data_IF_683514133509
#
_entry.id   IF_683514133509
#
_cell.length_a   1.000
_cell.length_b   1.000
_cell.length_c   1.000
_cell.angle_alpha   90.00
_cell.angle_beta   90.00
_cell.angle_gamma   90.00
#
_symmetry.space_group_name_H-M   'P 1'
#
loop_
_entity.id
_entity.type
_entity.pdbx_description
1 polymer ?
#
# COMPACT_ATOMS: atom_id res chain seq x y z
N UNK A 1 -11.80 -91.17 20.44
CA UNK A 1 -10.76 -90.64 20.96
C UNK A 1 -10.79 -89.46 19.86
N UNK A 2 -10.67 -88.21 20.66
CA UNK A 2 -11.07 -87.09 20.00
C UNK A 2 -9.25 -86.04 20.45
N UNK A 3 -8.80 -85.61 19.40
CA UNK A 3 -8.31 -84.72 19.46
C UNK A 3 -8.53 -83.20 19.35
N UNK A 4 -8.15 -82.43 20.29
CA UNK A 4 -8.53 -80.78 20.27
C UNK A 4 -7.90 -80.27 19.35
N UNK A 5 -7.84 -79.54 18.54
CA UNK A 5 -6.98 -78.50 18.04
C UNK A 5 -7.49 -77.36 18.69
N UNK A 6 -6.62 -76.36 18.98
CA UNK A 6 -6.22 -75.10 20.03
C UNK A 6 -5.84 -74.66 18.68
N UNK A 7 -7.15 -73.33 18.53
CA UNK A 7 -6.90 -72.32 17.79
C UNK A 7 -6.25 -71.18 18.53
N UNK A 8 -5.16 -71.12 17.81
CA UNK A 8 -4.47 -69.69 18.41
C UNK A 8 -5.00 -68.44 18.38
N UNK A 9 -5.18 -67.60 18.88
CA UNK A 9 -5.73 -66.12 18.95
C UNK A 9 -4.83 -65.38 18.08
N UNK A 10 -5.25 -64.78 16.83
CA UNK A 10 -4.29 -63.95 16.19
C UNK A 10 -4.95 -62.62 16.44
N UNK A 11 -3.75 -61.67 17.30
CA UNK A 11 -4.00 -60.49 17.70
C UNK A 11 -3.67 -59.57 16.88
N UNK A 12 -4.87 -59.12 16.11
CA UNK A 12 -4.88 -58.29 15.40
C UNK A 12 -4.22 -56.67 15.69
N UNK A 13 -3.36 -56.74 15.64
CA UNK A 13 -2.08 -55.52 15.96
C UNK A 13 -3.28 -54.21 14.86
N UNK A 14 -4.21 -53.61 15.87
CA UNK A 14 -4.10 -52.12 15.34
C UNK A 14 -3.67 -51.09 15.56
N UNK A 15 -3.14 -50.66 13.68
CA UNK A 15 -2.30 -49.86 13.67
C UNK A 15 -3.27 -48.88 14.03
N UNK A 16 -3.28 -48.27 14.98
CA UNK A 16 -3.74 -46.08 15.68
C UNK A 16 -3.10 -45.82 14.00
N UNK A 17 -3.87 -45.50 13.05
CA UNK A 17 -3.78 -44.23 12.07
C UNK A 17 -3.35 -43.29 13.01
N UNK A 18 -2.23 -42.46 12.39
CA UNK A 18 -2.10 -40.91 12.73
C UNK A 18 -3.13 -40.32 11.90
N UNK A 19 -3.98 -39.49 12.38
CA UNK A 19 -4.10 -38.58 11.30
C UNK A 19 -3.09 -37.49 10.88
N UNK A 20 -2.76 -37.42 9.57
CA UNK A 20 -1.81 -36.95 9.05
C UNK A 20 -2.66 -35.68 9.20
N UNK A 21 -2.85 -34.78 10.32
CA UNK A 21 -3.25 -33.34 10.33
C UNK A 21 -2.41 -32.32 9.07
N UNK A 22 -2.61 -32.38 7.83
CA UNK A 22 -1.99 -31.64 6.53
C UNK A 22 -2.68 -30.15 6.92
N UNK A 23 -2.15 -29.70 8.09
CA UNK A 23 -2.02 -28.19 8.13
C UNK A 23 -1.40 -27.39 7.02
N UNK A 24 -2.38 -27.36 6.10
CA UNK A 24 -2.76 -27.08 4.50
C UNK A 24 -2.12 -24.70 5.46
N UNK A 25 -1.29 -24.70 5.70
CA UNK A 25 -0.46 -23.56 6.31
C UNK A 25 -0.98 -22.67 4.98
N UNK A 26 -2.23 -22.41 4.38
CA UNK A 26 -2.32 -20.87 3.85
C UNK A 26 -1.40 -20.14 4.13
N UNK A 27 -0.24 -19.94 3.33
CA UNK A 27 1.03 -19.16 2.87
C UNK A 27 0.30 -17.99 2.12
N UNK A 28 -0.77 -16.93 2.96
CA UNK A 28 -0.90 -15.99 2.41
C UNK A 28 0.58 -15.29 2.07
N UNK A 29 0.83 -15.38 1.10
CA UNK A 29 1.68 -14.14 0.17
C UNK A 29 1.23 -12.95 0.47
N UNK A 30 1.77 -12.62 1.72
CA UNK A 30 1.34 -11.28 1.63
C UNK A 30 2.17 -10.57 0.58
N UNK A 31 1.98 -10.18 -0.65
CA UNK A 31 2.83 -9.48 -1.77
C UNK A 31 3.22 -8.18 -1.18
N UNK A 32 4.42 -8.06 -0.21
CA UNK A 32 4.41 -6.52 0.68
C UNK A 32 5.56 -5.91 -0.53
N UNK A 33 4.53 -4.49 -0.93
CA UNK A 33 4.58 -3.50 -1.34
C UNK A 33 6.81 -3.25 -0.55
N UNK A 34 7.62 -2.86 -1.17
CA UNK A 34 8.51 -2.18 -0.52
C UNK A 34 8.58 -0.92 -0.19
N UNK A 35 8.52 -0.14 0.93
CA UNK A 35 8.48 1.44 1.44
C UNK A 35 9.87 1.83 0.80
N UNK A 36 9.96 3.22 -0.02
CA UNK A 36 10.81 3.67 0.23
C UNK A 36 11.56 5.03 0.70
N UNK A 37 12.58 5.49 1.09
CA UNK A 37 12.77 6.50 2.13
C UNK A 37 12.26 7.46 1.28
N UNK A 38 11.82 8.67 1.93
CA UNK A 38 11.28 10.06 0.85
C UNK A 38 12.27 11.31 1.73
N UNK A 39 13.28 11.84 1.16
CA UNK A 39 14.09 12.27 1.58
C UNK A 39 13.56 14.13 1.04
N UNK A 40 13.26 14.89 2.38
CA UNK A 40 12.44 16.15 2.36
C UNK A 40 12.74 17.08 1.03
N UNK A 41 14.22 17.10 0.65
CA UNK A 41 15.34 17.82 0.24
C UNK A 41 14.56 17.52 -1.79
N UNK A 42 14.18 16.33 -1.54
CA UNK A 42 14.36 15.65 -3.21
C UNK A 42 12.93 15.43 -3.46
N UNK A 43 12.05 15.62 -2.84
CA UNK A 43 10.31 14.69 -3.12
C UNK A 43 9.82 16.03 -3.84
N UNK A 44 9.26 14.89 -4.63
CA UNK A 44 8.30 16.00 -5.80
C UNK A 44 6.80 16.22 -4.76
N UNK A 45 6.79 17.55 -5.29
CA UNK A 45 5.37 18.26 -4.13
C UNK A 45 4.93 18.55 -5.08
N UNK A 46 4.42 18.18 -6.19
CA UNK A 46 3.90 18.63 -7.32
C UNK A 46 2.26 19.04 -6.95
N UNK A 47 1.75 17.49 -6.23
CA UNK A 47 0.22 17.83 -5.81
C UNK A 47 0.20 18.85 -4.24
N UNK A 48 0.89 18.46 -3.14
CA UNK A 48 0.79 19.56 -2.11
C UNK A 48 1.53 20.83 -2.51
N UNK A 49 1.71 20.89 -3.28
CA UNK A 49 2.49 22.54 -3.86
C UNK A 49 3.31 23.45 -2.27
N UNK A 50 3.15 23.78 -2.13
CA UNK A 50 3.23 25.17 -0.56
C UNK A 50 2.99 24.39 0.50
N UNK A 51 2.09 23.54 0.52
CA UNK A 51 1.64 22.73 2.05
C UNK A 51 2.94 21.46 1.88
N UNK A 52 3.55 21.28 1.47
CA UNK A 52 4.83 20.65 1.42
C UNK A 52 5.68 21.06 2.65
N UNK A 53 6.09 22.50 2.84
CA UNK A 53 6.57 22.94 3.54
C UNK A 53 6.15 22.38 5.15
N UNK A 54 5.15 21.82 5.21
CA UNK A 54 4.91 21.17 6.99
C UNK A 54 4.97 20.03 6.75
N UNK A 55 5.60 19.08 5.74
CA UNK A 55 5.82 17.59 6.10
C UNK A 55 7.08 17.29 6.97
N UNK A 56 6.88 16.06 7.72
CA UNK A 56 8.22 16.24 8.48
C UNK A 56 8.35 14.52 8.39
N UNK A 57 9.76 14.10 8.31
CA UNK A 57 10.08 12.43 8.26
C UNK A 57 9.14 11.50 9.34
N UNK A 58 8.49 10.74 8.70
CA UNK A 58 7.96 9.71 9.18
C UNK A 58 8.34 8.24 10.09
N UNK A 59 7.80 7.81 10.94
CA UNK A 59 8.56 6.63 11.33
C UNK A 59 8.30 5.83 10.66
N UNK A 60 8.51 4.13 11.16
CA UNK A 60 8.63 3.31 10.22
C UNK A 60 7.54 2.52 9.52
N UNK A 61 6.30 2.50 10.13
CA UNK A 61 5.08 2.05 10.38
C UNK A 61 4.55 3.61 9.71
N UNK A 62 4.62 4.57 9.37
CA UNK A 62 4.03 5.93 8.92
C UNK A 62 4.62 6.59 7.63
N UNK A 63 3.58 7.28 6.82
CA UNK A 63 4.08 7.54 5.51
C UNK A 63 5.56 8.20 5.61
N UNK A 64 6.43 8.44 4.47
CA UNK A 64 7.67 8.81 4.08
C UNK A 64 7.81 10.31 4.97
N UNK A 65 6.48 10.90 5.01
CA UNK A 65 7.16 12.57 5.01
C UNK A 65 5.38 12.87 5.70
N UNK A 66 4.96 13.07 6.44
CA UNK A 66 3.85 13.29 7.18
C UNK A 66 3.53 14.62 7.82
N UNK A 67 2.53 15.39 7.99
CA UNK A 67 2.01 16.09 8.86
C UNK A 67 0.95 15.93 9.19
N UNK A 68 0.38 16.45 10.55
CA UNK A 68 -0.46 15.94 11.61
C UNK A 68 -1.14 17.19 12.41
N UNK A 69 -2.07 18.22 11.76
CA UNK A 69 -2.66 19.21 12.74
C UNK A 69 -2.52 18.89 14.12
N UNK A 70 -1.96 19.34 14.99
CA UNK A 70 -2.26 19.03 16.41
C UNK A 70 -3.36 19.18 17.10
N UNK A 71 -3.42 20.52 16.47
CA UNK A 71 -4.88 21.07 17.04
C UNK A 71 -6.45 20.71 16.40
N UNK A 72 -6.06 19.65 15.49
CA UNK A 72 -7.28 18.93 14.89
C UNK A 72 -8.35 18.32 15.78
N UNK A 73 -8.94 18.44 16.23
CA UNK A 73 -10.46 17.53 16.64
C UNK A 73 -10.90 16.59 15.93
N UNK A 74 -9.97 15.77 15.93
CA UNK A 74 -10.44 14.37 15.17
C UNK A 74 -11.58 13.21 15.07
N UNK A 75 -12.06 13.58 16.71
CA UNK A 75 -13.31 12.74 17.11
C UNK A 75 -14.46 13.32 16.31
N UNK A 76 -14.62 14.54 16.17
CA UNK A 76 -15.81 15.03 15.16
C UNK A 76 -16.17 14.63 13.56
N UNK A 77 -14.81 13.94 13.66
CA UNK A 77 -14.90 13.71 11.73
C UNK A 77 -15.70 12.04 11.77
N UNK A 78 -16.78 12.15 10.78
CA UNK A 78 -17.16 10.57 11.02
C UNK A 78 -17.66 9.95 9.19
N UNK A 79 -17.27 11.44 8.90
CA UNK A 79 -17.83 11.41 6.84
C UNK A 79 -16.42 11.91 6.45
N UNK A 80 -16.24 11.48 4.72
CA UNK A 80 -15.59 11.58 4.09
C UNK A 80 -15.53 12.07 2.57
N UNK A 81 -15.51 13.09 2.47
CA UNK A 81 -15.91 13.52 0.65
C UNK A 81 -14.45 13.46 0.46
N UNK A 82 -14.57 12.31 -0.95
CA UNK A 82 -13.67 11.37 -1.39
C UNK A 82 -13.57 12.59 -2.95
N UNK A 83 -12.34 13.47 -3.21
CA UNK A 83 -12.59 14.20 -4.65
C UNK A 83 -11.44 12.55 -5.41
N UNK A 84 -12.09 13.01 -6.93
CA UNK A 84 -11.40 12.12 -7.74
C UNK A 84 -9.79 11.83 -7.42
N UNK A 85 -9.30 10.80 -7.43
CA UNK A 85 -7.86 10.55 -7.62
C UNK A 85 -7.59 11.18 -9.01
N UNK A 86 -6.41 11.89 -8.81
CA UNK A 86 -5.43 12.51 -9.65
C UNK A 86 -4.00 11.68 -10.02
N UNK A 87 -4.24 11.59 -11.70
CA UNK A 87 -2.30 11.33 -12.01
C UNK A 87 -1.88 12.53 -12.45
N UNK A 88 -0.35 12.90 -11.70
CA UNK A 88 0.63 14.10 -12.20
C UNK A 88 2.01 13.43 -12.29
N UNK A 89 1.91 13.28 -13.54
CA UNK A 89 2.82 12.73 -14.51
C UNK A 89 3.98 13.82 -15.24
N UNK A 90 4.61 14.05 -15.23
CA UNK A 90 5.39 15.10 -15.50
C UNK A 90 5.08 14.80 -17.65
N UNK A 91 5.78 15.60 -18.43
CA UNK A 91 6.13 15.83 -19.78
C UNK A 91 7.37 14.30 -20.23
N UNK A 92 7.53 13.92 -19.39
CA UNK A 92 8.34 12.84 -19.80
C UNK A 92 7.70 11.37 -18.92
N UNK A 93 6.71 11.46 -18.85
CA UNK A 93 6.10 10.32 -18.29
C UNK A 93 5.90 9.08 -19.08
N UNK A 94 6.49 8.06 -18.76
CA UNK A 94 6.04 6.65 -19.71
C UNK A 94 5.02 6.09 -19.27
N UNK A 95 3.74 6.40 -18.77
CA UNK A 95 2.28 5.61 -18.29
C UNK A 95 1.68 6.76 -19.48
N UNK A 96 1.19 5.59 -20.13
CA UNK A 96 -0.12 6.32 -21.38
C UNK A 96 -1.19 6.36 -20.71
N UNK A 97 -1.89 7.38 -21.18
CA UNK A 97 -3.09 8.19 -20.90
C UNK A 97 -4.02 7.07 -20.20
N UNK A 98 -4.20 6.11 -21.25
CA UNK A 98 -5.28 5.00 -20.69
C UNK A 98 -5.06 4.31 -19.47
N UNK A 99 -3.70 4.07 -19.18
CA UNK A 99 -3.02 3.30 -17.97
C UNK A 99 -3.17 4.15 -16.45
N UNK A 100 -3.29 5.69 -16.96
CA UNK A 100 -2.98 6.25 -15.94
C UNK A 100 -4.61 6.74 -15.51
N UNK A 101 -6.17 6.77 -16.55
CA UNK A 101 -7.10 6.60 -16.26
C UNK A 101 -7.38 5.21 -15.47
N UNK A 102 -7.14 4.10 -15.66
CA UNK A 102 -7.10 2.87 -15.43
C UNK A 102 -6.89 2.46 -13.64
N UNK A 103 -5.75 3.34 -13.77
CA UNK A 103 -5.04 3.15 -12.17
C UNK A 103 -5.36 4.48 -11.32
N UNK A 104 -5.98 5.75 -11.72
CA UNK A 104 -7.06 6.57 -11.07
C UNK A 104 -8.41 6.37 -10.55
N UNK A 105 -8.96 5.26 -11.25
CA UNK A 105 -9.86 4.74 -11.04
C UNK A 105 -10.10 3.84 -10.45
N UNK A 106 -9.33 2.75 -10.46
CA UNK A 106 -8.60 1.48 -9.59
C UNK A 106 -8.07 2.17 -7.71
N UNK A 107 -7.96 2.84 -7.83
CA UNK A 107 -7.83 4.02 -6.73
C UNK A 107 -8.77 4.30 -5.85
N UNK A 108 -9.52 5.19 -6.62
CA UNK A 108 -10.84 6.13 -6.30
C UNK A 108 -11.72 4.53 -5.87
N UNK A 109 -11.86 4.07 -6.80
CA UNK A 109 -12.82 2.75 -6.47
C UNK A 109 -12.44 1.64 -5.09
N UNK A 110 -10.99 1.65 -4.50
CA UNK A 110 -10.85 1.27 -3.53
C UNK A 110 -10.64 1.82 -2.30
N UNK A 111 -10.64 3.20 -2.59
CA UNK A 111 -10.62 3.98 -1.88
C UNK A 111 -11.88 4.38 -0.77
N UNK A 112 -12.97 4.37 -1.99
CA UNK A 112 -14.19 4.34 -1.34
C UNK A 112 -14.42 3.05 -0.79
N UNK A 113 -14.80 1.89 -1.45
CA UNK A 113 -14.81 0.59 -0.70
C UNK A 113 -14.23 0.71 0.99
N UNK A 114 -12.83 0.37 0.71
CA UNK A 114 -12.38 0.33 2.19
C UNK A 114 -12.71 1.77 2.84
N UNK A 115 -12.60 3.00 2.79
CA UNK A 115 -12.79 3.50 3.84
C UNK A 115 -14.49 4.11 4.20
N UNK A 116 -15.12 3.26 3.56
CA UNK A 116 -16.70 3.32 3.67
C UNK A 116 -17.24 2.37 4.51
N UNK A 117 -16.13 0.91 5.08
CA UNK A 117 -16.45 0.65 6.01
C UNK A 117 -16.43 0.90 7.27
N UNK A 118 -15.51 2.44 7.39
CA UNK A 118 -15.79 2.50 8.96
C UNK A 118 -16.10 4.29 8.64
N UNK A 119 -16.09 4.79 7.81
CA UNK A 119 -17.01 6.45 7.56
C UNK A 119 -18.19 6.59 6.16
N UNK A 120 -18.64 7.03 7.06
CA UNK A 120 -19.90 8.07 5.82
C UNK A 120 -19.23 8.43 4.52
N UNK A 121 -19.40 7.98 3.39
CA UNK A 121 -18.82 8.56 2.16
C UNK A 121 -19.71 9.68 1.60
N UNK A 122 -19.65 10.18 1.66
CA UNK A 122 -20.27 11.62 1.40
C UNK A 122 -20.25 12.31 0.06
N UNK A 123 -21.44 13.43 -0.88
CA UNK A 123 -20.64 13.80 -1.44
C UNK A 123 -20.95 15.71 -1.69
N UNK A 124 -20.87 15.87 -0.48
CA UNK A 124 -20.77 17.38 0.17
C UNK A 124 -20.28 17.71 0.91
N UNK A 125 -19.53 18.89 1.05
CA UNK A 125 -18.97 19.36 2.68
C UNK A 125 -20.05 19.68 3.33
N UNK A 126 -19.77 19.69 4.79
CA UNK A 126 -20.27 19.72 5.52
C UNK A 126 -19.48 19.51 7.14
N UNK A 127 -20.36 20.06 8.36
CA UNK A 127 -19.84 19.70 9.70
C UNK A 127 -19.96 18.68 10.06
N UNK A 128 -18.33 18.03 10.07
CA UNK A 128 -18.18 16.44 10.55
C UNK A 128 -17.16 15.86 9.61
N UNK A 129 -17.21 16.17 8.37
CA UNK A 129 -16.87 16.04 6.57
C UNK A 129 -15.57 16.29 7.04
N UNK A 130 -14.64 15.18 6.44
CA UNK A 130 -13.18 15.88 5.73
C UNK A 130 -13.19 15.29 4.92
N UNK A 131 -12.45 16.19 3.58
CA UNK A 131 -12.26 16.41 2.49
C UNK A 131 -10.77 15.50 2.53
N UNK A 132 -10.92 14.66 1.17
CA UNK A 132 -9.68 13.82 1.09
C UNK A 132 -9.11 13.86 -0.76
N UNK A 133 -8.22 14.30 -0.62
CA UNK A 133 -7.41 14.97 -2.06
C UNK A 133 -6.46 13.55 -1.72
N UNK A 134 -6.33 12.96 -3.15
CA UNK A 134 -5.12 12.14 -3.33
C UNK A 134 -4.66 12.03 -5.17
N UNK A 135 -3.55 12.46 -5.18
CA UNK A 135 -2.85 12.14 -6.21
C UNK A 135 -1.25 10.92 -6.26
N UNK A 136 -1.50 10.41 -7.42
CA UNK A 136 0.11 9.63 -7.70
C UNK A 136 0.75 10.13 -8.50
N UNK A 137 2.16 10.43 -7.87
CA UNK A 137 2.90 11.33 -9.00
C UNK A 137 3.50 10.54 -9.58
N UNK A 138 4.10 10.33 -10.65
CA UNK A 138 5.36 9.94 -11.20
C UNK A 138 6.41 10.13 -11.08
N UNK A 139 7.33 9.29 -10.66
CA UNK A 139 8.99 9.80 -9.78
C UNK A 139 9.69 9.33 -11.01
N UNK A 140 9.72 8.86 -11.68
CA UNK A 140 10.41 8.28 -13.18
C UNK A 140 10.38 9.54 -13.91
N UNK A 141 9.67 10.82 -13.73
CA UNK A 141 9.85 12.22 -14.27
C UNK A 141 11.24 13.06 -14.00
N UNK A 142 11.78 12.39 -12.70
CA UNK A 142 12.40 13.13 -12.14
C UNK A 142 13.96 12.10 -11.53
N UNK A 143 14.26 12.80 -12.69
CA UNK A 143 15.84 11.88 -12.84
C UNK A 143 17.08 11.68 -11.46
N UNK A 144 16.72 12.36 -10.14
CA UNK A 144 17.67 11.95 -9.05
C UNK A 144 16.90 10.74 -8.51
N UNK A 145 16.19 10.21 -8.04
CA UNK A 145 15.62 9.18 -7.60
C UNK A 145 16.03 8.06 -8.23
N UNK A 146 16.06 7.22 -9.03
CA UNK A 146 16.73 6.11 -9.81
C UNK A 146 18.25 6.58 -9.21
N UNK A 147 19.29 7.10 -8.76
CA UNK A 147 20.35 7.16 -8.52
C UNK A 147 20.36 5.96 -6.84
N UNK A 148 19.33 6.82 -6.12
CA UNK A 148 19.49 6.21 -4.51
C UNK A 148 18.97 5.01 -4.49
N UNK A 149 17.92 4.38 -5.39
CA UNK A 149 17.35 3.26 -5.04
C UNK A 149 18.30 2.40 -5.48
N UNK A 150 18.94 2.13 -6.11
CA UNK A 150 19.96 1.03 -6.59
C UNK A 150 21.46 1.09 -5.11
N UNK A 151 21.59 2.35 -4.36
CA UNK A 151 22.14 2.31 -3.10
C UNK A 151 21.20 2.00 -2.15
N UNK A 152 20.19 1.46 -1.85
CA UNK A 152 19.60 1.35 -0.57
C UNK A 152 19.06 -0.30 -0.56
N UNK A 153 19.23 -1.22 -1.93
CA UNK A 153 18.71 -2.40 -2.55
C UNK A 153 20.15 -2.99 -1.43
N UNK A 154 20.03 -4.26 -0.74
CA UNK A 154 21.00 -5.01 -0.28
C UNK A 154 21.89 -5.94 -1.22
N UNK A 155 22.95 -5.77 -1.41
CA UNK A 155 23.73 -6.34 -2.78
C UNK A 155 23.41 -8.24 -3.27
N UNK A 156 22.88 -8.61 -2.42
CA UNK A 156 22.44 -9.81 -2.78
C UNK A 156 21.44 -9.55 -3.91
N UNK A 157 20.25 -8.88 -2.97
CA UNK A 157 19.10 -8.77 -4.55
C UNK A 157 19.61 -8.32 -5.64
N UNK A 158 20.55 -7.51 -5.76
CA UNK A 158 21.01 -6.40 -6.66
C UNK A 158 21.25 -6.91 -7.88
N UNK A 159 22.38 -7.83 -8.13
CA UNK A 159 23.03 -9.12 -8.59
C UNK A 159 21.65 -9.72 -9.90
N UNK A 160 20.50 -10.13 -8.87
CA UNK A 160 19.52 -11.05 -9.85
C UNK A 160 18.70 -10.07 -10.66
N UNK A 161 18.70 -8.58 -9.11
CA UNK A 161 17.72 -7.51 -10.38
C UNK A 161 18.22 -6.73 -11.49
N UNK A 162 19.75 -6.67 -11.01
CA UNK A 162 20.71 -6.31 -12.26
C UNK A 162 20.69 -7.20 -13.64
N UNK A 163 20.84 -8.55 -13.16
CA UNK A 163 20.46 -9.74 -14.55
C UNK A 163 19.22 -9.94 -14.93
N UNK A 164 18.55 -9.75 -14.05
CA UNK A 164 17.06 -9.14 -14.91
C UNK A 164 16.57 -8.22 -15.38
N UNK A 165 17.02 -6.85 -15.15
CA UNK A 165 16.75 -5.82 -15.80
C UNK A 165 17.79 -5.26 -17.35
N UNK A 166 18.76 -6.64 -17.01
CA UNK A 166 19.47 -6.30 -18.53
C UNK A 166 18.77 -6.76 -19.46
N UNK A 167 18.36 -7.86 -19.84
CA UNK A 167 17.61 -8.82 -20.62
C UNK A 167 16.03 -8.59 -20.57
N UNK A 168 15.32 -7.46 -20.05
CA UNK A 168 13.81 -7.53 -19.76
C UNK A 168 13.81 -5.80 -19.84
N UNK A 169 13.24 -4.85 -21.01
CA UNK A 169 13.17 -3.45 -20.47
C UNK A 169 11.50 -3.35 -20.12
N UNK A 170 11.91 -3.49 -18.48
CA UNK A 170 10.38 -3.31 -17.87
C UNK A 170 10.68 -1.45 -17.74
N UNK A 171 9.28 -0.99 -18.44
CA UNK A 171 9.14 0.89 -18.34
C UNK A 171 8.67 0.74 -16.52
N UNK A 172 7.96 -0.20 -16.15
CA UNK A 172 7.13 0.32 -14.85
C UNK A 172 8.24 -0.40 -13.40
N UNK A 173 9.13 -0.81 -13.51
CA UNK A 173 9.80 -1.29 -12.14
C UNK A 173 10.10 0.12 -11.31
N UNK A 174 9.08 1.63 -11.53
CA UNK A 174 9.18 2.56 -10.52
C UNK A 174 8.72 2.47 -9.39
N UNK A 175 9.34 3.48 -8.70
CA UNK A 175 9.02 4.09 -7.81
C UNK A 175 7.54 4.70 -7.97
N UNK A 176 6.64 4.63 -7.51
CA UNK A 176 5.59 5.34 -7.30
C UNK A 176 5.26 6.37 -5.88
N UNK A 177 4.90 7.58 -6.00
CA UNK A 177 4.66 8.36 -5.25
C UNK A 177 3.40 8.71 -4.83
N UNK A 178 2.49 8.33 -4.29
CA UNK A 178 1.37 8.61 -2.94
C UNK A 178 0.97 10.33 -2.37
N UNK A 179 0.85 11.07 -3.01
CA UNK A 179 -0.02 12.18 -2.15
C UNK A 179 -1.08 12.67 -1.54
N UNK A 180 -1.03 12.65 -0.22
CA UNK A 180 -2.50 12.76 0.13
C UNK A 180 -2.49 13.96 1.11
N UNK A 181 -3.56 15.28 0.87
CA UNK A 181 -4.23 16.15 2.01
C UNK A 181 -5.81 15.89 2.38
N UNK A 182 -6.02 16.12 3.92
CA UNK A 182 -6.58 15.86 4.18
C UNK A 182 -7.05 17.04 5.16
N UNK A 183 -8.30 17.86 4.81
CA UNK A 183 -9.17 19.35 4.92
C UNK A 183 -10.29 19.40 5.54
N UNK A 184 -10.67 20.10 6.32
CA UNK A 184 -11.62 20.09 7.12
C UNK A 184 -12.39 20.83 5.99
N UNK A 185 -13.66 20.10 5.94
CA UNK A 185 -14.73 20.26 4.06
C UNK A 185 -14.98 21.69 4.45
N UNK A 186 -15.28 22.16 5.54
CA UNK A 186 -15.63 23.55 5.43
C UNK A 186 -14.93 24.42 5.33
N UNK A 187 -14.24 24.49 6.53
CA UNK A 187 -12.78 25.48 6.61
C UNK A 187 -12.02 25.35 5.89
N UNK A 188 -11.82 24.75 5.20
CA UNK A 188 -10.16 23.97 4.42
C UNK A 188 -9.19 24.14 4.93
N UNK A 189 -9.31 23.73 6.47
CA UNK A 189 -8.24 23.73 7.01
C UNK A 189 -7.39 22.33 7.21
N UNK A 190 -6.18 22.39 6.82
CA UNK A 190 -5.24 21.14 6.52
C UNK A 190 -5.43 20.29 7.78
N UNK A 191 -5.80 18.79 8.00
CA UNK A 191 -5.90 18.24 9.30
C UNK A 191 -5.05 17.00 8.86
N UNK A 192 -4.42 16.59 8.12
CA UNK A 192 -3.23 15.90 7.63
C UNK A 192 -2.61 16.02 6.00
N UNK A 193 -1.57 15.78 6.00
CA UNK A 193 -0.68 15.38 5.07
C UNK A 193 0.07 14.46 4.85
N UNK A 194 0.21 13.97 3.84
CA UNK A 194 1.18 12.86 3.66
C UNK A 194 2.01 12.46 2.35
N UNK A 195 3.04 12.24 1.93
CA UNK A 195 3.86 11.86 1.02
C UNK A 195 4.73 10.14 1.24
N UNK A 196 4.33 9.10 0.33
CA UNK A 196 4.53 8.10 0.68
C UNK A 196 5.52 7.76 -0.84
N UNK A 197 6.56 6.71 -0.89
CA UNK A 197 6.65 5.97 -1.65
C UNK A 197 6.50 4.59 -2.03
N UNK A 198 6.83 4.28 -2.67
CA UNK A 198 6.79 2.34 -2.78
C UNK A 198 7.12 2.11 -4.13
N UNK A 199 8.07 1.08 -3.67
CA UNK A 199 8.55 0.33 -5.20
C UNK A 199 7.47 -0.97 -5.39
N UNK A 200 7.28 -1.83 -6.26
CA UNK A 200 6.42 -2.57 -6.65
C UNK A 200 7.03 -4.19 -5.51
N UNK A 201 6.69 -4.67 -5.29
CA UNK A 201 7.08 -6.08 -4.70
C UNK A 201 7.74 -6.88 -5.87
N UNK A 202 8.63 -7.55 -6.15
CA UNK A 202 9.23 -8.45 -7.21
C UNK A 202 8.93 -9.86 -6.49
N UNK A 203 7.70 -10.58 -6.93
CA UNK A 203 7.17 -11.31 -6.92
C UNK A 203 7.52 -12.56 -8.34
N UNK A 204 8.36 -13.52 -8.64
CA UNK A 204 9.56 -14.27 -9.50
C UNK A 204 8.27 -15.26 -9.96
N UNK A 205 7.03 -15.00 -9.95
CA UNK A 205 5.77 -16.51 -10.29
C UNK A 205 5.50 -16.18 -11.62
N UNK A 206 5.08 -15.16 -12.31
CA UNK A 206 4.53 -14.86 -13.23
C UNK A 206 5.29 -13.37 -14.25
N UNK A 207 5.56 -13.93 -15.37
CA UNK A 207 6.60 -13.09 -16.04
C UNK A 207 5.34 -11.93 -16.92
N UNK A 208 3.99 -12.29 -17.03
CA UNK A 208 3.26 -11.15 -17.63
C UNK A 208 2.06 -10.17 -17.27
N UNK A 209 2.16 -10.78 -15.69
CA UNK A 209 0.71 -9.87 -14.93
C UNK A 209 1.75 -8.68 -14.31
N UNK A 210 2.29 -8.47 -14.68
CA UNK A 210 3.26 -7.63 -14.03
C UNK A 210 3.09 -6.09 -13.79
N UNK A 211 2.62 -5.49 -15.17
CA UNK A 211 2.49 -4.35 -14.81
C UNK A 211 1.68 -3.18 -14.39
N UNK A 212 0.76 -3.96 -13.77
CA UNK A 212 -0.17 -3.66 -13.08
C UNK A 212 -0.22 -3.75 -11.15
N UNK A 213 -0.07 -5.07 -11.37
CA UNK A 213 0.00 -5.55 -9.80
C UNK A 213 0.91 -4.96 -8.57
N UNK A 214 1.67 -4.41 -9.32
CA UNK A 214 2.68 -3.56 -7.95
C UNK A 214 2.20 -2.42 -7.87
N UNK A 215 1.53 -1.62 -9.12
CA UNK A 215 0.60 -0.57 -8.87
C UNK A 215 -0.40 -0.59 -8.00
N UNK A 216 -1.55 -1.92 -8.13
CA UNK A 216 -2.36 -2.47 -7.28
C UNK A 216 -1.94 -2.24 -5.61
N UNK A 217 -0.79 -3.14 -5.38
CA UNK A 217 -0.22 -3.20 -4.45
C UNK A 217 -0.11 -2.15 -3.61
N UNK A 218 0.68 -1.12 -4.47
CA UNK A 218 1.24 0.14 -3.63
C UNK A 218 -0.08 0.99 -3.55
N UNK A 219 -1.06 0.67 -4.13
CA UNK A 219 -2.52 1.29 -3.71
C UNK A 219 -3.03 1.00 -2.65
N UNK A 220 -3.49 -0.40 -2.35
CA UNK A 220 -3.57 -1.17 -0.98
C UNK A 220 -3.23 -0.99 -0.09
N UNK A 221 -1.90 -0.60 -0.02
CA UNK A 221 -0.87 -0.64 0.92
C UNK A 221 -1.10 0.77 1.73
N UNK A 222 -1.45 1.62 0.55
CA UNK A 222 -1.17 3.15 0.91
C UNK A 222 -2.77 3.25 1.93
N UNK A 223 -4.34 2.74 1.01
CA UNK A 223 -5.17 2.42 1.45
C UNK A 223 -5.77 2.11 2.60
N UNK A 224 -4.62 1.32 3.19
CA UNK A 224 -4.62 0.34 4.29
C UNK A 224 -3.58 1.36 5.58
N UNK A 225 -2.70 1.97 5.06
CA UNK A 225 -2.20 2.93 5.89
C UNK A 225 -3.06 4.15 6.57
N UNK A 226 -3.77 4.48 5.47
CA UNK A 226 -4.65 5.64 5.53
C UNK A 226 -5.64 5.61 6.27
N UNK A 227 -6.68 4.41 5.91
CA UNK A 227 -7.37 4.14 7.06
C UNK A 227 -7.25 3.35 8.38
N UNK A 228 -6.10 3.21 8.75
CA UNK A 228 -5.79 2.96 10.21
C UNK A 228 -5.42 3.78 10.79
N UNK A 229 -4.56 4.84 10.14
CA UNK A 229 -4.61 6.45 10.89
C UNK A 229 -5.76 7.31 10.46
N UNK A 230 -6.87 7.35 9.95
CA UNK A 230 -7.83 7.90 10.43
C UNK A 230 -8.87 7.09 11.38
N UNK A 231 -8.55 5.89 11.09
CA UNK A 231 -9.39 5.31 11.89
C UNK A 231 -8.95 5.74 13.58
N UNK A 232 -7.26 5.40 14.11
CA UNK A 232 -6.98 5.74 15.14
C UNK A 232 -7.16 6.84 15.88
N UNK A 233 -7.05 8.34 14.78
CA UNK A 233 -6.55 9.54 15.01
C UNK A 233 -9.28 9.97 15.67
N UNK A 234 -9.66 9.60 14.80
CA UNK A 234 -11.00 9.23 15.30
C UNK A 234 -11.82 8.87 16.02
N UNK A 235 -11.32 7.61 16.42
CA UNK A 235 -11.70 6.94 17.58
C UNK A 235 -10.86 7.68 18.60
N UNK A 236 -10.02 8.10 19.02
CA UNK A 236 -9.03 8.96 19.99
C UNK A 236 -8.15 7.97 20.93
N UNK A 237 -7.79 7.04 20.14
CA UNK A 237 -6.91 5.55 19.90
C UNK A 237 -5.76 6.36 19.47
N UNK A 238 -4.73 7.48 20.13
CA UNK A 238 -3.51 8.20 19.71
C UNK A 238 -2.64 7.01 19.15
N UNK A 239 -2.08 6.72 18.26
CA UNK A 239 -1.16 6.02 17.89
C UNK A 239 -0.31 7.44 17.41
N UNK A 240 0.79 7.50 18.46
CA UNK A 240 1.48 8.50 17.99
C UNK A 240 2.78 8.26 17.42
#
# INVERSE_FOLDING_TARGET
MINHLNISEYRAKTWAGFPLCLCLLLLSACITTQKVAVNQADVNCAFLANDCSLLTTGQKDQAGLRYVNPAAQWSQYNKILIDPVTFWGGDSTQVSASDQQMLVNYFSQQLKAQLGQKFEIVNQAGPGVMKLDVAIVDTEATTPVQRRISTIVPQEHMAANLKYMATVTFPYVGAAQGEVKITDSVSGRILALAIDNRIGGSSFTTGFEWEWGDAENAVIAWIELLKNRLSSWTSGTALQ
#
